data_IF_406647201526
#
_entry.id   IF_406647201526
#
_cell.length_a   1.000
_cell.length_b   1.000
_cell.length_c   1.000
_cell.angle_alpha   90.00
_cell.angle_beta   90.00
_cell.angle_gamma   90.00
#
_symmetry.space_group_name_H-M   'P 1'
#
loop_
_entity.id
_entity.type
_entity.pdbx_description
1 polymer ?
#
# COMPACT_ATOMS: atom_id res chain seq x y z
N UNK A 1 4.65 -27.77 -16.61
CA UNK A 1 5.58 -27.11 -17.10
C UNK A 1 5.97 -26.17 -15.38
N UNK A 2 6.08 -27.12 -14.23
CA UNK A 2 6.27 -26.36 -12.97
C UNK A 2 7.58 -27.18 -12.10
N UNK A 3 8.20 -28.15 -13.33
CA UNK A 3 9.42 -29.00 -12.89
C UNK A 3 10.52 -28.22 -12.64
N UNK A 4 11.24 -26.92 -13.47
CA UNK A 4 12.28 -26.74 -13.52
C UNK A 4 13.14 -25.83 -12.95
N UNK A 5 12.04 -25.13 -12.09
CA UNK A 5 12.53 -23.79 -10.77
C UNK A 5 12.44 -24.61 -9.94
N UNK A 6 11.69 -25.02 -9.19
CA UNK A 6 12.12 -26.12 -8.11
C UNK A 6 13.49 -26.07 -7.68
N UNK A 7 14.18 -27.24 -8.81
CA UNK A 7 15.95 -27.38 -7.98
C UNK A 7 16.80 -26.57 -8.27
N UNK A 8 16.70 -24.62 -7.83
CA UNK A 8 17.71 -24.25 -8.13
C UNK A 8 17.40 -23.13 -6.74
N UNK A 9 16.38 -23.06 -6.42
CA UNK A 9 16.38 -22.49 -4.83
C UNK A 9 16.36 -23.04 -3.33
N UNK A 10 17.54 -22.30 -2.88
CA UNK A 10 18.19 -22.46 -1.73
C UNK A 10 17.31 -21.79 -0.45
N UNK A 11 16.97 -22.35 0.94
CA UNK A 11 16.53 -21.77 1.55
C UNK A 11 17.87 -20.63 2.12
N UNK A 12 17.14 -19.43 2.67
CA UNK A 12 18.27 -18.31 3.14
C UNK A 12 18.84 -19.21 4.70
N UNK A 13 19.75 -18.94 5.08
CA UNK A 13 20.10 -19.33 6.43
C UNK A 13 19.71 -18.93 7.34
N UNK A 14 19.54 -19.44 8.66
CA UNK A 14 19.15 -19.17 9.39
C UNK A 14 19.53 -17.90 10.22
N UNK A 15 19.00 -17.04 10.83
CA UNK A 15 19.35 -15.85 11.44
C UNK A 15 20.10 -16.31 12.60
N UNK A 16 20.92 -15.27 13.37
CA UNK A 16 21.16 -15.56 14.51
C UNK A 16 20.43 -15.78 15.81
N UNK A 17 19.10 -14.31 16.32
CA UNK A 17 17.89 -14.81 16.63
C UNK A 17 17.31 -16.17 16.58
N UNK A 18 17.04 -16.75 15.10
CA UNK A 18 16.22 -18.10 15.25
C UNK A 18 17.21 -19.38 15.66
N UNK A 19 18.76 -19.28 15.77
CA UNK A 19 19.62 -19.98 16.49
C UNK A 19 19.67 -20.02 17.56
N UNK A 20 19.17 -18.58 18.24
CA UNK A 20 19.02 -18.45 19.88
C UNK A 20 17.95 -19.09 20.33
N UNK A 21 16.97 -18.77 19.56
CA UNK A 21 15.55 -19.60 19.86
C UNK A 21 15.28 -20.97 19.76
N UNK A 22 16.27 -21.38 18.68
CA UNK A 22 16.49 -22.91 18.83
C UNK A 22 17.05 -23.52 19.82
N UNK A 23 18.27 -22.59 20.57
CA UNK A 23 18.99 -23.39 21.64
C UNK A 23 18.06 -23.08 22.60
N UNK A 24 17.49 -22.14 22.81
CA UNK A 24 16.34 -22.07 23.91
C UNK A 24 15.24 -23.12 23.85
N UNK A 25 14.47 -23.76 22.78
CA UNK A 25 13.77 -24.82 22.46
C UNK A 25 14.15 -25.75 22.87
N UNK A 26 15.78 -26.30 22.58
CA UNK A 26 16.23 -26.94 22.61
C UNK A 26 16.34 -27.35 24.31
N UNK A 27 16.59 -26.42 25.03
CA UNK A 27 17.42 -26.43 26.55
C UNK A 27 15.49 -26.79 27.48
N UNK A 28 14.37 -26.32 26.92
CA UNK A 28 13.32 -26.37 27.30
C UNK A 28 13.06 -27.83 27.15
N UNK A 29 13.23 -28.52 26.06
CA UNK A 29 12.95 -29.60 26.18
C UNK A 29 13.74 -30.55 26.62
N UNK A 30 14.93 -29.89 26.72
CA UNK A 30 15.87 -30.96 27.38
C UNK A 30 15.50 -30.45 29.45
N UNK A 31 14.86 -29.84 29.93
CA UNK A 31 14.55 -29.77 31.27
C UNK A 31 12.92 -30.39 31.57
N UNK A 32 12.07 -30.37 30.17
CA UNK A 32 10.81 -31.38 30.05
C UNK A 32 10.67 -32.60 29.96
N UNK A 33 12.08 -32.63 29.20
CA UNK A 33 12.53 -34.39 29.29
C UNK A 33 12.75 -34.84 30.88
N UNK A 34 13.65 -34.13 31.64
CA UNK A 34 13.81 -35.01 32.74
C UNK A 34 12.92 -34.71 33.65
N UNK A 35 12.26 -33.63 33.83
CA UNK A 35 10.82 -33.36 34.41
C UNK A 35 9.86 -34.61 34.30
N UNK A 36 9.27 -34.75 32.86
CA UNK A 36 8.56 -35.95 32.29
C UNK A 36 9.09 -37.03 32.65
N UNK A 37 10.48 -37.39 32.64
CA UNK A 37 10.73 -38.58 32.87
C UNK A 37 10.64 -39.21 34.80
N UNK A 38 10.87 -37.89 35.59
CA UNK A 38 11.39 -38.17 36.69
C UNK A 38 9.76 -38.08 37.53
N UNK A 39 8.75 -37.83 36.80
CA UNK A 39 7.31 -38.06 36.54
C UNK A 39 6.56 -39.51 36.41
N UNK A 40 7.03 -39.99 35.01
CA UNK A 40 6.72 -41.01 34.54
C UNK A 40 7.52 -42.14 35.99
N UNK A 41 8.70 -42.10 36.09
CA UNK A 41 9.32 -42.78 37.39
C UNK A 41 8.50 -43.00 38.71
N UNK A 42 7.98 -41.96 39.01
CA UNK A 42 6.79 -42.05 40.35
C UNK A 42 5.55 -42.90 40.21
N UNK A 43 4.98 -42.48 38.43
CA UNK A 43 3.79 -43.36 37.98
C UNK A 43 3.74 -45.30 38.17
N UNK A 44 5.23 -45.78 38.52
CA UNK A 44 5.72 -47.33 38.53
C UNK A 44 5.28 -48.04 37.16
N UNK A 45 4.95 -47.34 36.24
CA UNK A 45 4.70 -47.53 34.93
C UNK A 45 5.74 -48.66 33.80
N UNK A 46 6.87 -48.30 34.61
CA UNK A 46 8.45 -48.83 34.02
C UNK A 46 8.80 -49.74 35.18
N UNK A 47 8.67 -51.12 34.65
CA UNK A 47 9.30 -52.15 35.43
C UNK A 47 10.70 -52.44 36.06
N UNK A 48 11.38 -52.02 35.00
CA UNK A 48 12.83 -52.08 34.99
C UNK A 48 13.46 -50.90 34.73
N UNK A 49 13.82 -49.81 35.22
CA UNK A 49 14.80 -48.60 35.22
C UNK A 49 15.81 -48.31 34.90
N UNK A 50 16.12 -48.12 33.65
CA UNK A 50 17.69 -47.69 33.01
C UNK A 50 18.58 -46.89 33.99
N UNK A 51 19.57 -47.32 33.82
CA UNK A 51 20.72 -46.30 34.42
C UNK A 51 21.00 -45.47 34.31
N UNK A 52 21.09 -44.03 35.02
CA UNK A 52 21.22 -42.83 35.00
C UNK A 52 21.93 -41.94 34.08
N UNK A 53 22.88 -43.48 33.61
CA UNK A 53 23.99 -42.15 32.44
C UNK A 53 22.98 -43.31 31.57
N UNK A 54 21.93 -43.83 30.68
CA UNK A 54 21.12 -43.94 30.12
C UNK A 54 20.32 -43.10 29.47
N UNK A 55 19.79 -42.72 30.66
CA UNK A 55 18.55 -41.51 30.72
C UNK A 55 19.66 -40.09 29.99
N UNK A 56 20.73 -39.75 31.01
CA UNK A 56 21.71 -38.40 30.47
C UNK A 56 21.92 -38.28 28.92
N UNK A 57 22.56 -40.05 28.59
CA UNK A 57 22.74 -40.36 27.21
C UNK A 57 21.88 -40.11 26.15
N UNK A 58 20.37 -40.49 26.59
CA UNK A 58 19.38 -41.01 25.27
C UNK A 58 18.50 -39.33 25.52
N UNK A 59 18.39 -38.84 26.76
CA UNK A 59 17.57 -37.60 26.71
C UNK A 59 18.59 -36.55 26.20
N UNK A 60 19.74 -36.59 26.22
CA UNK A 60 21.01 -35.58 26.03
C UNK A 60 20.97 -35.54 24.08
N UNK A 61 20.72 -36.63 23.52
CA UNK A 61 20.96 -37.25 22.08
C UNK A 61 19.05 -36.90 21.42
N UNK A 62 18.39 -37.27 22.32
CA UNK A 62 17.07 -36.11 21.97
C UNK A 62 16.92 -34.60 21.82
N UNK A 63 17.50 -34.26 22.69
CA UNK A 63 17.33 -32.60 22.91
C UNK A 63 18.37 -31.86 22.72
N UNK A 64 19.92 -31.66 23.02
CA UNK A 64 20.85 -31.22 22.41
C UNK A 64 21.19 -30.61 21.16
N UNK A 65 21.00 -31.67 20.10
CA UNK A 65 21.02 -31.23 18.80
C UNK A 65 19.85 -30.74 18.23
N UNK A 66 18.89 -30.67 18.41
CA UNK A 66 17.62 -29.21 18.05
C UNK A 66 18.39 -28.52 18.47
N UNK A 67 19.33 -27.90 19.15
CA UNK A 67 20.12 -26.28 18.52
C UNK A 67 20.40 -25.94 17.37
N UNK A 68 21.12 -26.84 16.73
CA UNK A 68 21.69 -27.06 15.45
C UNK A 68 21.07 -27.59 14.16
N UNK A 69 19.87 -27.84 14.09
CA UNK A 69 18.35 -28.42 13.90
C UNK A 69 18.39 -27.57 12.57
N UNK A 70 18.36 -26.46 12.02
CA UNK A 70 18.47 -25.92 11.09
C UNK A 70 19.71 -25.69 10.50
N UNK A 71 20.67 -25.98 10.95
CA UNK A 71 22.33 -25.78 10.56
C UNK A 71 22.94 -27.09 9.55
N UNK A 72 22.55 -28.35 10.16
CA UNK A 72 22.47 -29.38 9.94
C UNK A 72 21.47 -30.28 10.04
N UNK A 73 20.20 -30.44 9.66
CA UNK A 73 18.91 -31.18 9.82
C UNK A 73 19.19 -32.83 9.24
N UNK A 74 19.54 -33.38 8.69
CA UNK A 74 19.54 -34.47 8.41
C UNK A 74 20.79 -35.10 9.49
N UNK A 75 21.93 -34.45 9.94
CA UNK A 75 22.88 -35.43 11.08
C UNK A 75 21.96 -35.26 12.19
N UNK A 76 21.34 -34.24 12.43
CA UNK A 76 20.32 -34.05 13.54
C UNK A 76 19.41 -34.63 13.81
N UNK A 77 18.50 -35.11 13.06
CA UNK A 77 17.61 -36.03 12.87
C UNK A 77 18.22 -37.59 12.91
N UNK A 78 19.41 -38.35 12.38
CA UNK A 78 19.49 -39.05 12.89
C UNK A 78 20.55 -39.21 14.37
N UNK A 79 20.82 -38.36 14.75
CA UNK A 79 21.69 -38.46 16.33
C UNK A 79 20.22 -38.23 17.30
N UNK A 80 19.07 -37.29 16.87
CA UNK A 80 17.54 -37.85 17.65
C UNK A 80 16.99 -39.12 17.83
N UNK A 81 17.48 -39.66 16.05
CA UNK A 81 16.27 -40.94 15.95
C UNK A 81 17.58 -41.87 16.79
N UNK A 82 18.48 -41.80 16.71
CA UNK A 82 19.49 -42.78 17.74
C UNK A 82 18.98 -42.75 19.00
N UNK A 83 19.04 -41.17 19.66
CA UNK A 83 19.21 -41.19 21.12
C UNK A 83 17.10 -41.29 21.10
N UNK A 84 16.28 -41.53 20.53
CA UNK A 84 15.18 -41.86 20.52
C UNK A 84 14.97 -43.09 20.32
N UNK A 85 16.00 -44.18 19.85
CA UNK A 85 15.98 -45.78 19.80
C UNK A 85 16.94 -46.37 21.16
N UNK A 86 17.94 -45.36 21.50
CA UNK A 86 18.42 -45.42 23.22
C UNK A 86 17.24 -45.73 24.05
N UNK A 87 16.77 -44.75 24.12
CA UNK A 87 15.38 -44.67 25.36
C UNK A 87 14.63 -45.45 25.05
N UNK A 88 13.87 -45.77 24.14
CA UNK A 88 13.08 -46.96 23.97
C UNK A 88 13.44 -48.42 24.39
N UNK A 89 14.57 -48.40 23.52
CA UNK A 89 15.29 -50.08 23.63
C UNK A 89 15.98 -50.73 25.30
N UNK A 90 16.30 -49.10 26.30
CA UNK A 90 16.91 -49.19 27.59
C UNK A 90 15.85 -49.20 28.33
N UNK A 91 14.82 -48.92 28.23
CA UNK A 91 13.86 -48.84 29.26
C UNK A 91 13.69 -47.41 30.06
N UNK A 92 14.26 -46.31 29.69
CA UNK A 92 14.14 -44.72 29.67
C UNK A 92 12.78 -44.23 30.17
N UNK A 93 12.35 -43.79 31.21
CA UNK A 93 10.87 -43.59 31.61
C UNK A 93 10.55 -42.27 31.09
N UNK A 94 10.45 -41.95 29.70
CA UNK A 94 9.87 -40.83 29.02
C UNK A 94 9.43 -41.31 27.78
N UNK A 95 8.46 -40.84 27.36
CA UNK A 95 7.37 -41.31 25.97
C UNK A 95 6.66 -40.05 25.57
N UNK A 96 6.84 -38.95 26.38
CA UNK A 96 6.41 -37.67 25.97
C UNK A 96 7.00 -36.67 25.11
N UNK A 97 8.13 -36.24 25.58
CA UNK A 97 9.05 -35.36 25.40
C UNK A 97 9.86 -35.83 24.06
N UNK A 98 10.40 -36.94 24.14
CA UNK A 98 10.99 -37.90 23.08
C UNK A 98 10.61 -37.86 21.39
N UNK A 99 9.34 -37.67 21.56
CA UNK A 99 8.16 -38.17 20.20
C UNK A 99 8.58 -36.44 19.82
N UNK A 100 8.26 -35.34 20.50
CA UNK A 100 8.29 -34.60 20.19
C UNK A 100 9.34 -33.89 19.91
N UNK A 101 10.36 -34.06 20.44
CA UNK A 101 12.36 -33.85 19.89
C UNK A 101 12.31 -34.21 18.42
N UNK A 102 11.81 -35.85 18.35
CA UNK A 102 11.94 -36.72 16.88
C UNK A 102 10.95 -35.74 16.38
N UNK A 103 10.06 -35.56 16.39
CA UNK A 103 8.91 -34.76 15.54
C UNK A 103 9.60 -33.89 14.82
N UNK A 104 10.00 -32.96 15.82
CA UNK A 104 10.95 -31.58 15.23
C UNK A 104 12.01 -31.67 14.40
N UNK A 105 12.63 -32.70 14.72
CA UNK A 105 13.83 -33.00 14.18
C UNK A 105 13.59 -33.46 12.75
N UNK A 106 12.45 -34.50 12.55
CA UNK A 106 12.25 -34.98 11.05
C UNK A 106 11.55 -33.82 10.67
N UNK A 107 10.40 -33.14 11.28
CA UNK A 107 9.71 -31.90 10.54
C UNK A 107 10.84 -30.96 9.90
N UNK A 108 11.93 -30.96 10.80
CA UNK A 108 13.34 -29.86 10.52
C UNK A 108 14.07 -30.28 8.94
N UNK A 109 14.44 -31.72 9.07
CA UNK A 109 14.74 -31.88 7.65
C UNK A 109 13.99 -31.98 6.30
N UNK A 110 12.52 -31.62 6.36
CA UNK A 110 11.71 -31.94 5.56
C UNK A 110 11.60 -29.98 5.23
N UNK A 111 11.65 -29.58 6.25
CA UNK A 111 11.23 -28.05 6.20
C UNK A 111 12.88 -26.87 5.72
N UNK A 112 14.02 -28.03 6.33
CA UNK A 112 15.28 -26.76 5.91
C UNK A 112 16.27 -27.41 5.17
N UNK A 113 16.30 -28.80 4.25
CA UNK A 113 17.23 -29.11 4.16
C UNK A 113 17.24 -28.64 2.58
N UNK A 114 18.22 -28.32 1.96
CA UNK A 114 18.45 -27.77 0.67
C UNK A 114 18.41 -28.60 -0.01
N UNK A 115 19.00 -29.73 -0.58
CA UNK A 115 19.09 -30.63 -0.94
C UNK A 115 17.45 -31.54 -1.05
N UNK A 116 16.65 -31.83 -1.85
CA UNK A 116 15.55 -32.42 -1.65
C UNK A 116 15.39 -33.78 -1.58
N UNK A 117 16.22 -34.11 -2.70
CA UNK A 117 16.46 -35.71 -2.69
C UNK A 117 17.00 -36.18 -1.46
N UNK A 118 18.15 -35.79 -0.92
CA UNK A 118 18.72 -35.97 0.57
C UNK A 118 17.41 -35.98 1.68
N UNK A 119 16.49 -34.80 1.27
CA UNK A 119 15.76 -34.27 2.56
C UNK A 119 14.40 -35.84 2.79
N UNK A 120 14.20 -36.20 1.47
CA UNK A 120 13.03 -36.85 0.78
C UNK A 120 13.56 -38.86 1.43
N UNK A 121 14.66 -38.72 0.90
CA UNK A 121 15.70 -39.88 0.98
C UNK A 121 15.55 -40.22 2.67
N UNK A 122 16.76 -39.56 3.23
CA UNK A 122 16.57 -39.54 4.58
C UNK A 122 15.57 -39.59 5.57
N UNK A 123 14.09 -38.72 5.33
CA UNK A 123 13.18 -39.11 5.98
C UNK A 123 12.75 -40.39 5.72
N UNK A 124 12.74 -41.35 4.34
CA UNK A 124 12.18 -42.18 4.29
C UNK A 124 13.18 -43.19 5.26
N UNK A 125 14.02 -43.20 4.68
CA UNK A 125 15.43 -43.84 5.66
C UNK A 125 15.21 -44.43 7.20
N UNK A 126 14.98 -43.38 7.66
CA UNK A 126 14.59 -43.04 8.89
C UNK A 126 13.03 -43.77 9.62
N UNK A 127 12.27 -43.36 8.71
CA UNK A 127 11.32 -43.71 8.80
C UNK A 127 10.81 -45.37 8.48
N UNK A 128 11.61 -46.13 7.68
CA UNK A 128 11.48 -47.42 7.19
C UNK A 128 11.89 -47.89 8.69
N UNK A 129 12.99 -47.31 9.09
CA UNK A 129 14.30 -48.11 9.99
C UNK A 129 13.32 -48.11 11.04
N UNK A 130 13.16 -46.95 11.64
CA UNK A 130 11.80 -46.89 13.17
C UNK A 130 10.48 -47.58 13.04
N UNK A 131 10.01 -48.13 11.44
CA UNK A 131 8.80 -49.23 11.37
C UNK A 131 9.74 -50.68 11.83
N UNK A 132 10.25 -50.45 11.16
CA UNK A 132 11.46 -52.02 11.33
C UNK A 132 11.75 -52.21 12.72
N UNK A 133 12.11 -51.61 13.25
CA UNK A 133 12.07 -51.46 14.72
C UNK A 133 11.00 -51.71 15.41
N UNK A 134 10.00 -51.19 15.40
CA UNK A 134 8.76 -51.34 16.03
C UNK A 134 8.09 -52.55 15.43
N UNK A 135 8.10 -52.80 14.52
CA UNK A 135 7.52 -54.58 13.95
C UNK A 135 8.66 -55.32 15.02
N UNK A 136 10.00 -55.57 14.78
CA UNK A 136 10.37 -56.19 16.08
C UNK A 136 9.91 -56.49 17.43
N UNK A 137 10.32 -55.00 17.79
CA UNK A 137 9.99 -55.07 19.10
C UNK A 137 8.70 -55.91 19.21
N UNK A 138 7.57 -55.93 18.57
CA UNK A 138 6.19 -56.12 18.79
C UNK A 138 6.44 -57.62 18.46
N UNK A 139 7.15 -57.55 17.61
CA UNK A 139 7.14 -59.57 17.63
C UNK A 139 8.05 -60.09 18.55
N UNK A 140 9.10 -59.19 19.25
CA UNK A 140 9.47 -60.44 20.23
C UNK A 140 8.34 -59.63 21.91
N UNK A 141 7.93 -58.54 22.36
CA UNK A 141 6.80 -58.58 23.15
C UNK A 141 5.69 -59.57 22.70
N UNK A 142 5.10 -60.31 21.28
CA UNK A 142 4.21 -61.13 21.52
C UNK A 142 4.76 -62.08 21.90
N UNK A 143 5.74 -63.05 22.09
CA UNK A 143 6.58 -64.11 22.58
C UNK A 143 7.27 -64.09 24.16
N UNK A 144 7.20 -62.91 24.66
CA UNK A 144 7.42 -62.70 25.98
C UNK A 144 5.71 -62.44 27.07
N UNK A 145 5.50 -63.30 27.85
CA UNK A 145 4.12 -63.04 28.74
C UNK A 145 4.58 -62.27 29.57
N UNK A 146 5.50 -62.02 29.94
CA UNK A 146 5.77 -61.09 30.99
C UNK A 146 5.37 -59.52 31.09
N UNK A 147 6.00 -59.50 29.59
CA UNK A 147 5.73 -57.84 28.96
C UNK A 147 4.37 -57.41 29.24
N UNK A 148 3.06 -57.89 29.08
CA UNK A 148 2.04 -57.24 29.76
C UNK A 148 1.44 -58.94 30.22
N UNK A 149 1.36 -58.94 31.71
CA UNK A 149 0.60 -60.10 32.61
C UNK A 149 -1.02 -60.15 31.99
N UNK A 150 -1.59 -61.00 31.44
CA UNK A 150 -3.05 -60.80 31.49
C UNK A 150 -3.71 -60.32 30.71
N UNK A 151 -2.86 -60.37 29.53
CA UNK A 151 -3.02 -59.98 28.27
C UNK A 151 -3.38 -60.94 27.23
N UNK A 152 -4.48 -61.29 26.31
CA UNK A 152 -4.96 -62.00 25.57
C UNK A 152 -4.04 -61.77 24.54
N UNK A 153 -3.21 -62.40 23.69
CA UNK A 153 -2.34 -62.76 22.81
C UNK A 153 -2.99 -63.59 21.29
N UNK A 154 -4.05 -64.10 21.70
CA UNK A 154 -4.61 -65.76 20.74
C UNK A 154 -5.92 -64.60 19.90
N UNK A 155 -5.87 -65.14 18.72
CA UNK A 155 -6.32 -64.46 17.85
C UNK A 155 -6.37 -62.89 17.35
N UNK A 156 -7.31 -62.91 16.10
CA UNK A 156 -7.19 -61.70 15.15
C UNK A 156 -7.49 -60.21 16.00
N UNK A 157 -8.39 -60.26 17.23
CA UNK A 157 -8.74 -59.37 17.42
C UNK A 157 -8.43 -59.60 19.14
N UNK A 158 -7.29 -59.86 19.12
CA UNK A 158 -6.86 -59.94 21.21
C UNK A 158 -6.61 -58.56 21.33
N UNK A 159 -6.16 -58.81 22.33
CA UNK A 159 -6.31 -57.18 23.33
C UNK A 159 -4.61 -56.71 22.84
N UNK A 160 -3.42 -57.45 23.21
CA UNK A 160 -2.26 -57.28 21.89
C UNK A 160 -2.45 -57.25 20.71
N UNK A 161 -3.14 -57.72 19.71
CA UNK A 161 -3.25 -57.35 18.35
C UNK A 161 -3.95 -55.75 18.05
N UNK A 162 -4.88 -55.33 18.90
CA UNK A 162 -5.26 -54.30 18.94
C UNK A 162 -4.50 -52.92 19.47
N UNK A 163 -3.85 -53.80 20.76
CA UNK A 163 -2.60 -52.71 20.86
C UNK A 163 -1.40 -52.31 19.51
N UNK A 164 -0.72 -53.78 19.32
CA UNK A 164 -0.30 -53.70 18.46
C UNK A 164 -0.39 -52.87 16.32
N UNK A 165 -2.00 -52.70 16.58
CA UNK A 165 -2.40 -52.16 15.52
C UNK A 165 -2.57 -50.70 15.74
N UNK A 166 -2.63 -50.15 16.97
CA UNK A 166 -2.75 -48.84 17.44
C UNK A 166 -1.49 -48.00 17.63
N UNK A 167 -0.75 -48.95 18.11
CA UNK A 167 0.85 -48.81 17.64
C UNK A 167 1.13 -48.14 16.42
N UNK A 168 0.87 -48.97 15.56
CA UNK A 168 1.27 -48.68 14.02
C UNK A 168 0.53 -47.87 13.17
N UNK A 169 -1.05 -47.66 13.86
CA UNK A 169 -1.50 -46.17 13.36
C UNK A 169 -1.26 -44.93 14.02
N UNK A 170 -0.48 -45.20 15.42
CA UNK A 170 0.12 -43.89 15.55
C UNK A 170 1.06 -43.50 14.80
N UNK A 171 1.91 -44.82 14.46
CA UNK A 171 3.57 -44.32 14.13
C UNK A 171 2.76 -43.92 13.07
N UNK A 172 2.34 -44.24 11.89
CA UNK A 172 1.89 -43.92 10.84
C UNK A 172 1.66 -42.75 10.93
N UNK A 173 0.85 -41.95 11.69
CA UNK A 173 0.45 -40.74 11.49
C UNK A 173 1.43 -40.19 11.87
N UNK A 174 1.78 -40.30 12.88
CA UNK A 174 3.57 -39.53 13.00
C UNK A 174 4.11 -39.21 12.17
N UNK A 175 4.63 -39.96 11.52
CA UNK A 175 5.55 -40.17 10.23
C UNK A 175 4.97 -39.05 9.22
N UNK A 176 4.15 -39.77 8.77
CA UNK A 176 3.22 -38.61 7.99
C UNK A 176 2.71 -37.22 8.20
N UNK A 177 2.43 -36.80 8.86
CA UNK A 177 2.44 -35.63 9.88
C UNK A 177 3.88 -34.71 10.17
N UNK A 178 4.94 -35.59 10.22
CA UNK A 178 6.41 -34.71 9.94
C UNK A 178 6.49 -34.64 8.69
N UNK A 179 6.17 -35.60 8.00
CA UNK A 179 6.73 -35.37 6.87
C UNK A 179 6.03 -34.26 5.77
N UNK A 180 4.78 -34.36 6.20
CA UNK A 180 3.54 -33.53 5.60
C UNK A 180 4.16 -32.04 5.71
N UNK A 181 4.29 -31.61 7.15
CA UNK A 181 4.54 -30.00 7.68
C UNK A 181 5.77 -30.00 6.98
N UNK A 182 6.47 -30.82 6.81
CA UNK A 182 7.69 -30.20 7.20
C UNK A 182 8.16 -29.79 5.27
N UNK A 183 7.30 -31.14 5.14
CA UNK A 183 7.42 -30.51 3.10
C UNK A 183 6.56 -29.14 2.44
N UNK A 184 5.33 -28.84 3.73
CA UNK A 184 4.55 -27.64 3.40
C UNK A 184 5.30 -26.96 4.05
N UNK A 185 5.94 -26.79 4.89
CA UNK A 185 6.87 -25.49 5.13
C UNK A 185 7.77 -25.00 4.06
N UNK A 186 8.67 -25.94 3.68
CA UNK A 186 9.60 -25.69 2.47
C UNK A 186 8.21 -25.16 1.15
N UNK A 187 7.55 -25.92 0.89
CA UNK A 187 6.97 -25.35 -0.20
C UNK A 187 6.26 -23.52 0.59
N UNK A 188 6.00 -23.58 1.52
CA UNK A 188 5.49 -22.04 1.87
C UNK A 188 6.36 -21.30 1.77
N UNK A 189 7.46 -21.27 2.32
CA UNK A 189 9.18 -20.88 1.89
C UNK A 189 9.30 -20.70 0.74
N UNK A 190 9.34 -21.03 -0.17
CA UNK A 190 9.67 -21.36 -1.75
C UNK A 190 8.52 -20.23 -2.04
N UNK A 191 7.33 -20.46 -2.10
CA UNK A 191 6.29 -19.52 -2.69
C UNK A 191 6.60 -18.44 -2.12
N UNK A 192 6.68 -18.23 -0.95
CA UNK A 192 6.80 -16.57 -0.28
C UNK A 192 7.84 -16.12 -0.99
N UNK A 193 9.57 -16.60 -1.42
CA UNK A 193 10.52 -15.86 -1.93
C UNK A 193 9.69 -15.57 -3.54
N UNK A 194 9.68 -16.72 -4.21
CA UNK A 194 9.11 -16.23 -5.72
C UNK A 194 7.72 -15.28 -5.73
N UNK A 195 7.02 -15.15 -4.66
CA UNK A 195 5.95 -13.69 -5.01
C UNK A 195 6.74 -12.65 -4.54
N UNK A 196 7.99 -12.52 -3.87
CA UNK A 196 8.80 -11.13 -3.44
C UNK A 196 9.31 -11.00 -4.52
N UNK A 197 9.97 -11.61 -5.12
CA UNK A 197 10.80 -11.95 -6.30
C UNK A 197 10.07 -11.12 -7.32
N UNK A 198 8.61 -11.92 -7.87
CA UNK A 198 7.92 -10.97 -8.68
C UNK A 198 6.93 -9.92 -8.14
N UNK A 199 7.29 -9.58 -6.78
CA UNK A 199 6.20 -8.16 -6.30
C UNK A 199 7.86 -6.99 -6.90
N UNK A 200 8.98 -7.45 -6.79
CA UNK A 200 9.89 -6.19 -6.92
C UNK A 200 10.06 -6.12 -8.36
N UNK A 201 9.92 -7.63 -9.35
CA UNK A 201 10.21 -7.08 -10.86
C UNK A 201 8.62 -6.30 -10.77
N UNK A 202 7.45 -6.64 -10.74
CA UNK A 202 6.66 -5.74 -11.20
C UNK A 202 6.47 -4.32 -10.41
N UNK A 203 7.42 -3.87 -9.38
CA UNK A 203 7.41 -2.90 -9.02
C UNK A 203 8.25 -1.67 -10.03
N UNK A 204 9.35 -2.56 -10.30
CA UNK A 204 10.45 -2.13 -10.98
C UNK A 204 9.59 -2.05 -12.80
N UNK A 205 9.04 -2.56 -12.96
CA UNK A 205 8.13 -2.58 -14.41
C UNK A 205 7.27 -1.15 -14.39
N UNK A 206 6.65 -1.35 -13.04
CA UNK A 206 5.40 0.32 -12.86
C UNK A 206 6.48 1.34 -12.77
N UNK A 207 7.50 1.15 -12.21
CA UNK A 207 8.53 2.84 -12.30
C UNK A 207 8.83 2.93 -13.74
N UNK A 208 9.52 2.10 -14.60
CA UNK A 208 9.93 2.49 -16.19
C UNK A 208 8.97 3.08 -16.92
N UNK A 209 7.60 2.54 -16.72
CA UNK A 209 6.76 2.79 -17.55
C UNK A 209 6.02 3.87 -17.05
N UNK A 210 6.02 4.36 -15.62
CA UNK A 210 6.14 6.24 -15.25
C UNK A 210 6.87 6.61 -15.96
N UNK A 211 8.10 6.24 -15.90
CA UNK A 211 8.83 7.37 -16.58
C UNK A 211 8.74 7.71 -17.74
N UNK A 212 8.60 6.16 -18.45
CA UNK A 212 8.29 6.65 -20.35
C UNK A 212 6.94 7.36 -20.18
N UNK A 213 5.84 6.56 -19.79
CA UNK A 213 4.90 7.93 -19.95
C UNK A 213 4.90 9.38 -19.41
N UNK A 214 6.10 9.86 -18.53
CA UNK A 214 6.59 11.65 -18.13
C UNK A 214 7.27 11.67 -19.81
N UNK A 215 8.30 10.87 -20.23
CA UNK A 215 9.10 11.27 -21.34
C UNK A 215 7.87 11.28 -22.44
N UNK A 216 7.06 10.70 -23.15
CA UNK A 216 6.06 10.16 -23.68
C UNK A 216 5.46 12.00 -23.94
N UNK A 217 4.69 12.09 -22.76
CA UNK A 217 3.95 13.80 -22.65
C UNK A 217 5.10 14.63 -22.14
N UNK A 218 6.21 14.75 -22.43
CA UNK A 218 6.99 15.53 -22.69
C UNK A 218 7.40 15.70 -24.19
N UNK A 219 7.04 14.61 -24.79
CA UNK A 219 7.18 14.68 -26.59
C UNK A 219 5.92 15.42 -26.82
N UNK A 220 4.56 15.22 -26.47
CA UNK A 220 3.57 15.65 -26.83
C UNK A 220 3.01 17.01 -27.06
N UNK A 221 3.47 17.49 -25.87
CA UNK A 221 3.94 18.93 -25.42
C UNK A 221 4.63 19.75 -26.15
N UNK A 222 5.90 19.20 -26.30
CA UNK A 222 7.20 19.52 -27.50
C UNK A 222 6.61 19.74 -28.44
N UNK A 223 5.61 18.70 -28.97
CA UNK A 223 4.95 18.85 -30.94
C UNK A 223 3.72 19.85 -30.59
N UNK A 224 3.31 19.74 -29.66
CA UNK A 224 2.37 21.11 -29.44
C UNK A 224 2.62 22.32 -29.60
N UNK A 225 3.66 22.27 -28.56
CA UNK A 225 4.55 23.80 -28.70
C UNK A 225 5.02 24.18 -30.35
N UNK A 226 5.71 23.41 -30.88
CA UNK A 226 6.24 23.80 -32.25
C UNK A 226 5.17 23.97 -33.52
N UNK A 227 4.08 23.12 -33.09
CA UNK A 227 3.14 23.12 -34.28
C UNK A 227 2.73 24.71 -34.33
N UNK A 228 2.06 25.80 -32.77
CA UNK A 228 1.67 26.72 -32.44
C UNK A 228 2.65 27.58 -32.87
N UNK A 229 4.05 27.07 -32.74
CA UNK A 229 4.94 28.61 -33.25
C UNK A 229 4.92 28.35 -34.42
N UNK A 230 5.18 26.83 -35.18
CA UNK A 230 5.71 26.99 -36.34
C UNK A 230 4.42 27.53 -37.55
N UNK A 231 3.25 27.85 -36.75
CA UNK A 231 2.01 28.36 -37.73
C UNK A 231 2.19 29.66 -37.89
N UNK A 232 2.41 30.29 -36.46
CA UNK A 232 2.28 31.24 -36.11
C UNK A 232 3.41 33.04 -36.65
N UNK A 233 4.77 32.06 -37.10
CA UNK A 233 5.69 32.27 -37.58
C UNK A 233 5.62 32.42 -38.99
N UNK A 234 4.96 31.49 -39.69
CA UNK A 234 4.59 30.91 -41.24
C UNK A 234 3.54 32.46 -41.83
N UNK A 235 2.63 32.97 -41.15
CA UNK A 235 1.62 33.66 -40.90
C UNK A 235 2.36 35.20 -40.87
N UNK A 236 3.34 35.25 -39.83
CA UNK A 236 4.12 36.29 -39.65
C UNK A 236 5.19 36.84 -40.95
N UNK A 237 5.63 35.49 -41.07
CA UNK A 237 6.56 35.24 -42.78
C UNK A 237 6.06 35.78 -43.93
N UNK A 238 4.70 35.65 -43.85
CA UNK A 238 4.05 35.65 -45.05
C UNK A 238 3.39 36.91 -45.59
N UNK A 239 3.03 37.72 -43.91
CA UNK A 239 2.59 39.14 -43.97
C UNK A 239 3.64 39.78 -43.80
N UNK A 240 4.70 40.07 -43.62
CA UNK A 240 5.70 40.81 -43.69
C UNK A 240 6.66 40.54 -45.16
N UNK A 241 6.53 39.45 -46.04
CA UNK A 241 6.70 39.53 -47.27
C UNK A 241 5.92 40.60 -48.17
N UNK A 242 3.98 40.33 -47.49
CA UNK A 242 3.06 41.26 -48.49
C UNK A 242 2.93 42.35 -47.76
N UNK A 243 3.43 43.08 -46.73
CA UNK A 243 4.10 44.17 -46.20
C UNK A 243 5.51 45.11 -47.10
N UNK A 244 6.12 44.31 -47.12
CA UNK A 244 7.43 44.52 -47.99
C UNK A 244 7.16 44.76 -49.42
N UNK A 245 6.38 43.82 -49.75
CA UNK A 245 5.66 44.07 -51.70
C UNK A 245 4.99 45.65 -52.40
N UNK A 246 4.01 45.85 -51.03
CA UNK A 246 2.71 47.11 -51.05
C UNK A 246 3.89 48.22 -50.72
N UNK A 247 5.22 47.99 -50.17
CA UNK A 247 5.53 49.58 -49.05
C UNK A 247 5.82 50.50 -49.90
N UNK A 248 5.80 50.13 -51.34
CA UNK A 248 6.08 51.61 -52.42
C UNK A 248 5.13 52.17 -53.33
N UNK A 249 3.71 51.01 -53.18
CA UNK A 249 2.77 50.92 -54.21
C UNK A 249 1.76 51.33 -53.72
N UNK A 250 1.19 51.18 -52.14
CA UNK A 250 0.45 51.35 -51.30
C UNK A 250 0.74 51.13 -49.63
N UNK A 251 1.44 51.93 -49.41
CA UNK A 251 1.85 52.08 -47.86
C UNK A 251 0.65 51.68 -47.11
N UNK A 252 -0.95 52.08 -47.13
CA UNK A 252 -1.86 51.75 -46.24
C UNK A 252 -1.93 50.14 -46.33
N UNK A 253 -2.10 49.30 -47.06
CA UNK A 253 -2.12 47.96 -47.20
C UNK A 253 -0.74 47.24 -46.37
N UNK A 254 0.52 47.85 -46.68
CA UNK A 254 1.69 47.86 -46.15
C UNK A 254 1.37 47.91 -44.46
N UNK A 255 1.07 48.93 -44.40
CA UNK A 255 0.81 49.50 -42.88
C UNK A 255 -0.24 48.14 -41.99
N UNK A 256 -1.22 48.01 -42.56
CA UNK A 256 -2.20 46.88 -42.62
C UNK A 256 -1.45 45.52 -42.36
N UNK A 257 -0.73 45.01 -43.48
CA UNK A 257 0.15 43.89 -43.32
C UNK A 257 0.94 43.88 -41.99
N UNK A 258 1.93 44.63 -41.74
CA UNK A 258 2.68 45.04 -40.10
C UNK A 258 1.56 44.58 -39.11
N UNK A 259 0.63 45.13 -38.50
CA UNK A 259 -0.19 45.24 -37.82
C UNK A 259 -1.00 43.74 -37.24
N UNK A 260 -0.93 43.34 -39.02
CA UNK A 260 -1.21 42.02 -38.36
C UNK A 260 -0.21 41.47 -38.09
N UNK A 261 1.14 41.18 -38.47
CA UNK A 261 2.42 40.63 -37.55
C UNK A 261 2.15 40.98 -36.49
N UNK A 262 2.35 41.89 -35.51
CA UNK A 262 2.55 42.23 -34.35
C UNK A 262 1.41 41.50 -33.95
N UNK A 263 -0.12 41.86 -34.17
CA UNK A 263 -0.65 41.09 -33.66
C UNK A 263 -1.13 39.31 -33.38
N UNK A 264 -0.45 38.92 -34.36
CA UNK A 264 0.02 37.67 -34.55
C UNK A 264 1.05 37.21 -33.53
N UNK A 265 2.06 37.68 -33.11
CA UNK A 265 3.11 37.95 -32.37
C UNK A 265 2.57 37.95 -30.92
N UNK A 266 2.09 38.93 -30.70
CA UNK A 266 0.98 38.55 -29.27
C UNK A 266 0.60 37.74 -28.76
N UNK A 267 -0.37 37.32 -29.94
CA UNK A 267 -1.35 36.18 -30.12
C UNK A 267 -0.62 34.69 -30.01
N UNK A 268 0.50 34.61 -30.28
CA UNK A 268 1.39 33.72 -30.14
C UNK A 268 2.39 33.31 -28.87
N UNK A 269 2.69 34.71 -28.47
CA UNK A 269 3.27 34.64 -26.91
C UNK A 269 2.44 34.30 -26.12
N UNK A 270 0.87 34.86 -26.12
CA UNK A 270 -0.23 34.18 -25.45
C UNK A 270 -0.33 32.88 -25.01
N UNK A 271 -0.72 32.65 -26.41
CA UNK A 271 -1.05 30.79 -26.39
C UNK A 271 0.27 30.53 -25.56
N UNK A 272 1.28 30.63 -26.16
CA UNK A 272 2.72 30.21 -25.35
C UNK A 272 2.51 30.10 -23.78
N UNK A 273 2.11 31.16 -23.49
CA UNK A 273 1.88 31.42 -22.03
C UNK A 273 1.26 30.34 -21.45
N UNK A 274 0.05 30.76 -22.40
CA UNK A 274 -1.10 29.84 -21.40
C UNK A 274 -1.02 28.14 -21.48
N UNK A 275 -0.23 27.75 -22.59
CA UNK A 275 0.26 26.48 -22.37
C UNK A 275 1.51 25.96 -22.03
N UNK A 276 2.58 26.72 -21.43
CA UNK A 276 3.59 26.70 -20.08
C UNK A 276 2.55 26.78 -18.80
N UNK A 277 1.41 27.53 -18.67
CA UNK A 277 1.01 27.75 -17.60
C UNK A 277 -0.44 26.70 -17.15
N UNK A 278 -0.80 25.41 -18.15
CA UNK A 278 -1.80 24.79 -18.21
C UNK A 278 -0.90 23.39 -17.90
N UNK A 279 0.63 23.25 -18.54
CA UNK A 279 1.45 22.39 -18.30
C UNK A 279 2.61 22.34 -16.91
N UNK A 280 2.33 23.69 -16.68
CA UNK A 280 2.80 23.54 -14.98
C UNK A 280 2.03 23.17 -14.34
N UNK A 281 1.50 21.82 -14.20
CA UNK A 281 1.08 21.23 -13.06
C UNK A 281 1.33 22.13 -11.81
N UNK A 282 0.52 22.71 -10.97
CA UNK A 282 0.73 23.54 -9.98
C UNK A 282 1.45 22.19 -9.31
N UNK A 283 2.79 22.84 -8.81
CA UNK A 283 3.70 22.03 -8.29
C UNK A 283 3.30 22.51 -6.60
N UNK A 284 2.78 21.16 -6.26
CA UNK A 284 2.60 20.82 -4.90
C UNK A 284 3.43 21.53 -4.20
N UNK A 285 2.80 22.99 -3.66
CA UNK A 285 3.09 24.07 -3.03
C UNK A 285 4.43 23.39 -2.20
N UNK A 286 5.68 24.01 -1.91
CA UNK A 286 6.69 23.45 -0.84
C UNK A 286 6.09 23.14 0.26
N UNK A 287 6.41 21.80 0.77
CA UNK A 287 5.86 20.74 1.39
C UNK A 287 6.07 22.15 2.81
N UNK A 288 5.02 22.75 3.02
CA UNK A 288 5.38 23.97 4.38
C UNK A 288 4.32 25.47 4.58
N UNK A 289 3.88 25.54 3.06
CA UNK A 289 3.07 26.70 3.21
C UNK A 289 1.57 26.27 2.98
N UNK A 290 0.99 26.11 4.10
CA UNK A 290 -0.03 25.88 4.66
C UNK A 290 -1.22 27.41 4.30
N UNK A 291 -1.48 27.35 3.46
CA UNK A 291 -2.10 28.54 3.03
C UNK A 291 -3.62 28.47 2.78
N UNK A 292 -4.32 28.94 4.20
CA UNK A 292 -5.94 28.69 4.49
C UNK A 292 -6.39 29.97 4.42
N UNK A 293 -8.00 29.98 4.88
CA UNK A 293 -8.63 30.90 4.85
C UNK A 293 -7.99 32.15 5.84
N UNK A 294 -7.29 31.75 6.94
CA UNK A 294 -6.70 32.65 7.77
C UNK A 294 -6.15 34.05 7.42
N UNK A 295 -5.41 33.99 6.03
CA UNK A 295 -4.85 34.81 4.77
C UNK A 295 -5.52 35.09 4.59
N UNK A 296 -7.37 34.78 4.20
CA UNK A 296 -8.06 36.05 3.55
C UNK A 296 -7.89 37.36 3.83
N UNK A 297 -8.16 37.94 5.16
CA UNK A 297 -7.68 39.50 5.09
C UNK A 297 -6.33 39.96 4.78
N UNK A 298 -5.15 38.73 4.27
CA UNK A 298 -3.90 39.65 3.58
C UNK A 298 -4.01 39.46 1.83
N UNK A 299 -5.09 38.58 1.51
CA UNK A 299 -5.48 38.59 0.14
C UNK A 299 -6.19 39.57 -0.37
N UNK A 300 -7.63 40.44 0.52
CA UNK A 300 -8.69 41.23 0.46
C UNK A 300 -7.71 42.52 0.36
N UNK A 301 -6.50 42.56 0.96
CA UNK A 301 -5.84 43.84 1.06
C UNK A 301 -4.77 43.93 -0.37
N UNK A 302 -4.73 42.89 -0.43
CA UNK A 302 -3.96 42.53 -1.63
C UNK A 302 -4.29 42.79 -2.88
N UNK A 303 -5.78 42.46 -2.74
CA UNK A 303 -7.06 43.08 -4.19
C UNK A 303 -7.42 44.88 -3.84
N UNK A 304 -7.14 45.10 -2.34
CA UNK A 304 -7.57 46.88 -2.38
C UNK A 304 -6.26 47.67 -2.86
N UNK A 305 -4.79 46.90 -2.90
CA UNK A 305 -4.03 47.90 -3.11
C UNK A 305 -3.83 47.64 -4.90
N UNK A 306 -4.22 46.69 -5.25
CA UNK A 306 -4.03 46.52 -6.38
C UNK A 306 -5.48 47.22 -7.42
N UNK A 307 -6.08 48.23 -6.72
CA UNK A 307 -7.09 48.74 -7.28
C UNK A 307 -8.53 48.14 -7.29
N UNK A 308 -8.66 46.79 -6.28
CA UNK A 308 -9.83 46.74 -6.67
C UNK A 308 -10.81 46.76 -5.20
N UNK A 309 -11.49 48.13 -4.60
CA UNK A 309 -11.95 47.67 -3.43
C UNK A 309 -13.23 47.01 -3.11
N UNK A 310 -12.19 46.63 -1.89
CA UNK A 310 -12.68 45.00 -1.34
C UNK A 310 -12.68 44.78 0.10
N UNK A 311 -13.90 44.01 0.41
CA UNK A 311 -14.55 43.65 2.01
C UNK A 311 -14.63 42.29 2.40
N UNK A 312 -14.50 42.51 3.70
CA UNK A 312 -14.36 40.97 4.28
C UNK A 312 -15.22 40.29 5.29
N UNK A 313 -16.13 40.15 5.32
CA UNK A 313 -17.07 39.55 6.23
C UNK A 313 -16.85 38.05 6.90
N UNK A 314 -16.70 38.06 7.80
CA UNK A 314 -16.46 36.73 8.58
C UNK A 314 -17.71 36.64 9.55
N UNK A 315 -18.70 35.44 9.17
CA UNK A 315 -20.09 35.06 9.81
C UNK A 315 -19.88 34.00 10.31
N UNK A 316 -20.38 34.09 12.23
CA UNK A 316 -20.43 32.51 12.60
C UNK A 316 -19.22 32.44 13.41
N UNK A 317 -18.92 31.36 14.64
CA UNK A 317 -18.13 30.97 15.29
C UNK A 317 -16.95 30.68 14.41
N UNK A 318 -15.66 31.12 13.72
CA UNK A 318 -14.56 30.38 13.36
C UNK A 318 -13.85 29.00 14.27
N UNK A 319 -13.41 28.24 13.30
CA UNK A 319 -13.33 26.92 13.73
C UNK A 319 -11.76 26.67 12.60
N UNK A 320 -11.44 25.71 13.28
CA UNK A 320 -10.27 24.66 12.40
C UNK A 320 -11.19 24.22 11.29
N UNK A 321 -10.74 24.07 10.24
CA UNK A 321 -10.60 23.28 8.73
C UNK A 321 -10.26 22.31 8.94
N UNK A 322 -10.43 21.16 7.77
CA UNK A 322 -9.65 20.11 7.67
C UNK A 322 -8.67 20.46 6.30
N UNK A 323 -7.33 20.23 6.56
CA UNK A 323 -6.28 21.43 5.65
C UNK A 323 -6.62 21.24 3.97
N UNK A 324 -6.92 20.42 3.20
CA UNK A 324 -7.87 20.36 2.00
C UNK A 324 -8.89 21.29 1.68
N UNK A 325 -9.59 21.05 2.91
CA UNK A 325 -10.69 22.36 2.48
C UNK A 325 -10.17 23.85 2.96
N UNK A 326 -9.70 23.60 3.94
CA UNK A 326 -8.96 25.24 4.29
C UNK A 326 -8.37 25.96 2.64
N UNK A 327 -7.51 25.07 2.46
CA UNK A 327 -6.30 25.46 1.23
C UNK A 327 -7.59 25.58 0.15
N UNK A 328 -8.65 24.52 -0.53
CA UNK A 328 -9.22 24.88 -1.28
C UNK A 328 -10.02 25.88 -1.61
N UNK A 329 -10.79 26.44 -0.15
CA UNK A 329 -11.69 27.65 0.01
C UNK A 329 -10.58 28.79 -0.19
N UNK A 330 -9.45 29.07 0.40
CA UNK A 330 -8.60 30.21 -0.14
C UNK A 330 -8.20 30.28 -1.65
N UNK A 331 -7.99 29.31 -2.72
CA UNK A 331 -8.00 28.72 -3.93
C UNK A 331 -9.04 29.55 -4.50
N UNK A 332 -10.05 29.18 -4.01
CA UNK A 332 -11.84 29.85 -4.45
C UNK A 332 -11.33 31.18 -4.53
N UNK A 333 -11.35 31.89 -3.29
CA UNK A 333 -11.14 32.93 -3.01
C UNK A 333 -10.20 34.10 -4.39
N UNK A 334 -8.93 33.41 -4.20
CA UNK A 334 -7.90 33.60 -5.15
C UNK A 334 -8.55 34.24 -6.71
N UNK A 335 -8.50 32.71 -6.89
CA UNK A 335 -9.42 32.80 -8.08
C UNK A 335 -10.63 33.32 -8.85
N UNK A 336 -11.19 33.78 -7.37
CA UNK A 336 -12.51 34.36 -7.90
C UNK A 336 -12.50 36.05 -7.77
N UNK A 337 -11.44 36.82 -6.90
CA UNK A 337 -11.12 38.15 -6.70
C UNK A 337 -10.45 38.23 -7.66
N UNK A 338 -9.05 37.46 -8.56
CA UNK A 338 -8.67 37.82 -9.84
C UNK A 338 -9.49 37.69 -11.04
N UNK A 339 -10.71 36.43 -11.22
CA UNK A 339 -12.16 36.77 -12.24
C UNK A 339 -12.46 38.45 -11.92
N UNK A 340 -12.44 39.04 -10.55
CA UNK A 340 -13.16 40.32 -10.94
C UNK A 340 -12.64 41.44 -10.79
N UNK A 341 -11.09 41.33 -10.90
CA UNK A 341 -10.20 42.26 -11.88
C UNK A 341 -10.53 42.21 -13.17
N UNK A 342 -10.23 41.54 -13.48
CA UNK A 342 -10.24 40.86 -14.84
C UNK A 342 -11.38 41.19 -16.00
N UNK A 343 -12.89 40.96 -15.23
CA UNK A 343 -13.62 40.88 -16.30
C UNK A 343 -15.25 42.18 -15.34
N UNK A 344 -14.84 42.26 -14.11
CA UNK A 344 -15.80 43.33 -13.34
C UNK A 344 -15.90 44.71 -14.25
N UNK A 345 -14.73 45.36 -14.64
CA UNK A 345 -14.56 46.49 -14.88
C UNK A 345 -13.73 47.44 -13.99
N UNK A 346 -13.70 48.49 -14.77
CA UNK A 346 -13.02 49.76 -13.66
C UNK A 346 -13.39 50.45 -12.34
N UNK A 347 -13.62 50.61 -11.57
CA UNK A 347 -13.93 50.70 -10.16
C UNK A 347 -15.06 49.58 -9.74
N UNK A 348 -15.06 48.48 -10.11
CA UNK A 348 -15.46 47.07 -9.44
C UNK A 348 -15.08 47.24 -7.89
N UNK A 349 -16.04 47.05 -7.22
CA UNK A 349 -15.91 46.43 -6.12
C UNK A 349 -16.38 45.09 -5.80
N UNK A 350 -15.84 44.51 -5.01
CA UNK A 350 -15.91 42.93 -4.47
C UNK A 350 -16.40 42.68 -2.85
N UNK A 351 -16.73 42.17 -2.49
CA UNK A 351 -17.35 41.63 -1.27
C UNK A 351 -17.29 40.25 -0.93
N UNK A 352 -16.07 39.65 0.06
CA UNK A 352 -15.94 37.87 -0.05
C UNK A 352 -16.52 37.78 1.44
N UNK A 353 -16.97 36.86 1.72
CA UNK A 353 -17.84 36.84 2.93
C UNK A 353 -17.61 35.05 3.20
N UNK A 354 -17.09 34.58 4.54
CA UNK A 354 -17.32 33.41 5.23
C UNK A 354 -17.98 33.18 5.99
N UNK A 355 -18.49 32.40 5.75
CA UNK A 355 -19.68 31.77 6.95
C UNK A 355 -19.34 30.71 7.27
N UNK A 356 -18.96 30.32 8.49
CA UNK A 356 -19.05 28.97 9.64
C UNK A 356 -20.65 28.38 10.14
N UNK A 357 -20.73 27.91 9.54
CA UNK A 357 -22.22 27.00 9.92
C UNK A 357 -22.32 26.01 10.82
N UNK A 358 -23.34 24.94 11.22
CA UNK A 358 -22.91 24.27 12.24
C UNK A 358 -22.09 22.90 11.53
N UNK A 359 -22.73 22.29 10.25
CA UNK A 359 -22.88 21.10 9.18
C UNK A 359 -22.15 21.85 8.15
N UNK A 360 -21.44 23.17 7.76
CA UNK A 360 -20.75 23.31 6.61
C UNK A 360 -20.36 24.89 6.79
N UNK A 361 -19.02 24.99 5.71
CA UNK A 361 -18.32 26.02 5.83
C UNK A 361 -19.09 27.03 4.17
N UNK A 362 -19.29 28.04 4.19
CA UNK A 362 -19.38 28.59 2.82
C UNK A 362 -18.41 30.04 2.87
N UNK A 363 -17.82 29.97 1.69
CA UNK A 363 -17.10 31.10 0.80
C UNK A 363 -18.06 31.36 -0.52
N UNK A 364 -18.22 32.90 -0.05
CA UNK A 364 -19.30 33.51 -1.38
C UNK A 364 -18.05 34.92 -2.03
N UNK A 365 -17.95 35.27 -2.74
CA UNK A 365 -16.93 36.03 -3.70
C UNK A 365 -18.00 36.89 -4.58
N UNK A 366 -18.35 38.16 -4.42
CA UNK A 366 -19.33 38.85 -5.33
C UNK A 366 -19.01 40.17 -5.52
N UNK A 367 -19.00 40.27 -6.99
CA UNK A 367 -18.82 41.88 -7.51
C UNK A 367 -20.23 42.72 -7.78
N UNK A 368 -19.90 43.94 -7.86
CA UNK A 368 -20.85 45.02 -7.76
C UNK A 368 -20.99 44.92 -9.75
N UNK A 369 -20.40 44.59 -10.79
CA UNK A 369 -20.43 44.56 -11.90
C UNK A 369 -20.50 46.41 -12.61
N UNK A 370 -19.63 46.82 -12.45
CA UNK A 370 -19.50 48.34 -13.14
C UNK A 370 -19.80 47.83 -14.78
N UNK A 371 -20.97 47.84 -15.11
CA UNK A 371 -20.75 47.81 -16.80
C UNK A 371 -21.32 48.99 -17.12
N UNK A 372 -19.49 49.17 -18.58
CA UNK A 372 -20.43 50.70 -19.72
C UNK A 372 -21.52 49.98 -20.01
N UNK A 373 -22.74 50.60 -19.90
CA UNK A 373 -23.81 50.98 -20.53
C UNK A 373 -23.26 51.02 -21.84
N UNK A 374 -22.69 50.98 -22.85
CA UNK A 374 -22.11 51.44 -24.19
C UNK A 374 -24.20 51.45 -24.92
N UNK A 375 -24.19 52.89 -25.02
CA UNK A 375 -25.68 52.91 -25.28
C UNK A 375 -25.98 52.50 -26.83
N UNK A 376 -26.82 51.70 -27.30
CA UNK A 376 -27.15 51.46 -28.36
C UNK A 376 -26.83 49.96 -29.17
N UNK A 377 -27.64 48.74 -29.29
CA UNK A 377 -27.60 47.99 -30.52
C UNK A 377 -26.95 46.94 -30.23
N UNK A 378 -27.20 46.04 -30.37
CA UNK A 378 -27.13 44.13 -30.77
C UNK A 378 -25.60 44.39 -31.29
N UNK A 379 -24.41 44.11 -30.45
CA UNK A 379 -23.44 43.37 -30.69
C UNK A 379 -22.86 42.41 -29.74
N UNK A 380 -23.68 41.73 -28.98
CA UNK A 380 -23.63 40.73 -28.60
C UNK A 380 -23.29 39.25 -29.91
N UNK A 381 -23.06 39.47 -31.22
CA UNK A 381 -23.22 38.20 -32.01
C UNK A 381 -21.48 38.36 -32.38
N UNK A 382 -20.64 39.24 -31.97
CA UNK A 382 -19.87 39.53 -33.10
C UNK A 382 -18.13 39.61 -32.28
N UNK A 383 -18.20 38.86 -30.63
CA UNK A 383 -16.80 38.29 -30.35
C UNK A 383 -16.26 37.07 -30.87
N UNK A 384 -15.10 36.95 -30.86
CA UNK A 384 -14.36 35.98 -31.43
C UNK A 384 -14.32 34.87 -30.16
N UNK A 385 -14.71 33.55 -30.92
CA UNK A 385 -14.56 32.22 -30.36
C UNK A 385 -13.53 32.01 -29.24
N UNK A 386 -12.43 32.71 -29.61
CA UNK A 386 -11.03 32.87 -28.82
C UNK A 386 -11.68 33.82 -27.15
N UNK A 387 -12.14 34.63 -27.24
CA UNK A 387 -12.51 34.98 -25.92
C UNK A 387 -14.16 34.40 -25.18
N UNK A 388 -14.51 33.37 -25.57
CA UNK A 388 -15.42 32.58 -25.13
C UNK A 388 -14.91 31.15 -24.51
N UNK A 389 -13.93 31.14 -24.92
CA UNK A 389 -13.13 29.79 -24.18
C UNK A 389 -12.01 30.07 -23.27
N UNK A 390 -11.36 31.35 -23.11
CA UNK A 390 -10.31 31.29 -22.33
C UNK A 390 -11.42 31.37 -20.68
N UNK A 391 -12.59 32.04 -20.69
CA UNK A 391 -13.60 32.30 -19.72
C UNK A 391 -13.93 30.98 -18.50
N UNK A 392 -13.97 29.94 -19.24
CA UNK A 392 -14.20 28.34 -18.74
C UNK A 392 -13.53 27.95 -17.57
N UNK A 393 -12.08 28.38 -18.15
CA UNK A 393 -11.15 27.18 -17.23
C UNK A 393 -10.65 27.74 -15.77
N UNK A 394 -11.08 28.93 -15.14
CA UNK A 394 -11.05 29.47 -13.73
C UNK A 394 -12.11 28.54 -13.20
N UNK A 395 -13.30 28.73 -13.92
CA UNK A 395 -14.72 27.95 -12.89
C UNK A 395 -14.60 26.38 -13.08
N UNK A 396 -14.00 25.69 -14.23
CA UNK A 396 -13.76 24.50 -13.79
C UNK A 396 -12.75 23.64 -13.20
N UNK A 397 -11.58 24.65 -13.06
CA UNK A 397 -10.48 24.14 -11.82
C UNK A 397 -11.24 24.13 -10.79
N UNK A 398 -11.87 25.38 -10.11
CA UNK A 398 -12.54 25.33 -8.80
C UNK A 398 -13.26 24.60 -8.93
N UNK A 399 -14.00 23.98 -9.65
CA UNK A 399 -15.16 23.18 -9.44
C UNK A 399 -14.51 21.86 -9.35
N UNK A 400 -13.33 21.76 -10.01
CA UNK A 400 -12.35 20.13 -9.51
C UNK A 400 -12.10 20.54 -8.38
N UNK A 401 -11.01 21.15 -7.91
CA UNK A 401 -10.57 21.56 -6.66
C UNK A 401 -12.01 21.03 -5.69
N UNK A 402 -13.00 21.94 -5.64
CA UNK A 402 -13.78 22.17 -4.44
C UNK A 402 -14.34 20.69 -4.57
N UNK A 403 -14.77 19.78 -5.59
CA UNK A 403 -15.18 18.58 -5.97
C UNK A 403 -14.58 17.45 -4.97
N UNK A 404 -13.16 17.56 -5.14
CA UNK A 404 -11.88 16.88 -4.14
C UNK A 404 -12.33 17.09 -3.04
N UNK A 405 -13.05 17.54 -2.41
CA UNK A 405 -13.09 18.32 -0.83
C UNK A 405 -14.78 17.85 -0.61
N UNK A 406 -15.51 17.00 -1.51
CA UNK A 406 -16.64 17.07 -1.37
C UNK A 406 -18.09 18.49 -1.39
N UNK A 407 -17.24 19.47 -1.80
CA UNK A 407 -17.91 20.48 -1.97
C UNK A 407 -18.61 20.99 -3.32
N UNK A 408 -19.41 22.20 -3.26
CA UNK A 408 -20.22 22.70 -4.43
C UNK A 408 -19.85 23.81 -4.67
N UNK A 409 -19.88 24.59 -5.80
CA UNK A 409 -19.77 25.64 -6.20
C UNK A 409 -20.83 26.41 -7.09
N UNK A 410 -21.45 27.15 -6.78
CA UNK A 410 -22.28 27.76 -7.62
C UNK A 410 -21.62 29.55 -8.22
N UNK A 411 -21.99 29.29 -9.01
CA UNK A 411 -21.52 30.33 -10.20
C UNK A 411 -22.63 31.70 -10.99
N UNK A 412 -22.94 32.57 -11.26
CA UNK A 412 -23.87 33.44 -11.83
C UNK A 412 -23.64 34.52 -12.11
N UNK A 413 -24.82 35.19 -12.38
CA UNK A 413 -25.06 36.82 -12.39
C UNK A 413 -26.03 37.14 -10.92
N UNK A 414 -25.30 37.98 -10.48
CA UNK A 414 -26.62 38.03 -8.57
C UNK A 414 -27.60 38.98 -9.23
N UNK A 415 -28.81 38.07 -9.08
CA UNK A 415 -29.79 38.63 -8.85
C UNK A 415 -30.40 39.84 -8.44
N UNK A 416 -30.81 40.83 -8.45
CA UNK A 416 -31.08 42.17 -7.58
C UNK A 416 -31.83 42.04 -6.98
N UNK A 417 -31.29 41.93 -5.61
CA UNK A 417 -32.30 41.85 -4.60
C UNK A 417 -33.37 43.52 -4.01
N UNK A 418 -32.72 44.43 -4.57
CA UNK A 418 -32.91 45.56 -4.08
C UNK A 418 -32.12 46.86 -5.12
N UNK A 419 -33.23 47.41 -6.46
CA UNK A 419 -33.05 48.20 -7.30
C UNK A 419 -32.52 48.32 -8.69
N UNK A 420 -32.77 48.56 -9.61
CA UNK A 420 -32.13 48.99 -11.21
C UNK A 420 -30.76 49.46 -11.06
N UNK A 421 -30.09 48.19 -11.41
CA UNK A 421 -28.79 48.90 -11.94
C UNK A 421 -27.74 47.64 -11.66
N UNK A 422 -27.35 47.23 -10.63
CA UNK A 422 -26.09 45.96 -10.32
C UNK A 422 -26.58 44.68 -10.78
N UNK A 423 -25.85 44.66 -12.02
CA UNK A 423 -25.64 43.20 -12.47
C UNK A 423 -24.00 42.71 -12.27
N UNK A 424 -24.02 42.49 -10.76
CA UNK A 424 -22.63 41.82 -10.68
C UNK A 424 -22.49 40.15 -10.47
N UNK A 425 -21.54 39.52 -10.91
CA UNK A 425 -21.42 38.34 -10.64
C UNK A 425 -20.82 37.72 -9.24
N UNK A 426 -21.74 36.41 -9.03
CA UNK A 426 -21.05 35.81 -7.48
C UNK A 426 -20.59 34.25 -7.38
N UNK A 427 -19.74 34.04 -7.24
CA UNK A 427 -18.86 32.76 -6.53
C UNK A 427 -19.43 32.20 -5.23
N UNK A 428 -20.16 31.36 -5.30
CA UNK A 428 -20.26 30.46 -3.85
C UNK A 428 -19.80 29.17 -3.90
N UNK A 429 -19.34 29.08 -2.69
CA UNK A 429 -18.64 27.40 -2.67
C UNK A 429 -19.08 27.15 -1.13
N UNK A 430 -19.55 25.99 -1.33
CA UNK A 430 -19.94 25.66 0.33
C UNK A 430 -19.43 23.86 -0.26
N UNK A 431 -18.82 23.63 0.88
CA UNK A 431 -18.26 22.60 1.80
C UNK A 431 -19.11 21.94 2.94
N UNK A 432 -19.67 20.77 2.81
CA UNK A 432 -19.70 20.08 4.20
C UNK A 432 -18.89 19.32 5.37
N UNK A 433 -18.99 19.70 6.32
CA UNK A 433 -18.39 19.77 8.06
C UNK A 433 -18.13 18.25 8.67
N UNK A 434 -19.76 17.48 8.17
CA UNK A 434 -20.41 16.93 9.31
C UNK A 434 -19.74 15.22 8.77
N UNK A 435 -18.61 14.60 8.80
CA UNK A 435 -17.93 13.76 8.07
C UNK A 435 -16.96 12.71 8.67
N UNK A 436 -16.50 13.90 9.50
CA UNK A 436 -15.03 13.51 10.59
C UNK A 436 -15.18 12.16 11.54
N UNK A 437 -16.79 12.40 11.99
CA UNK A 437 -17.25 11.77 13.21
C UNK A 437 -17.67 10.29 13.18
N UNK A 438 -18.21 10.05 11.64
CA UNK A 438 -18.37 8.53 11.30
C UNK A 438 -16.66 7.71 10.94
N UNK A 439 -16.15 8.41 10.57
CA UNK A 439 -14.98 7.98 9.29
C UNK A 439 -13.84 7.70 11.59
N UNK A 440 -14.13 8.82 12.22
CA UNK A 440 -12.91 8.29 13.31
C UNK A 440 -13.73 6.84 14.45
N UNK A 441 -15.10 7.37 14.46
CA UNK A 441 -15.42 5.66 14.73
C UNK A 441 -15.47 4.55 13.97
N UNK A 442 -15.80 4.24 13.04
CA UNK A 442 -14.94 3.19 12.22
C UNK A 442 -13.77 2.75 12.43
N UNK A 443 -12.75 3.50 12.23
CA UNK A 443 -11.19 3.79 12.58
C UNK A 443 -10.95 3.08 13.92
N UNK A 444 -11.77 3.45 15.07
CA UNK A 444 -12.36 3.02 16.80
C UNK A 444 -12.21 1.82 16.86
N UNK A 445 -13.70 1.46 16.26
CA UNK A 445 -14.27 0.07 15.83
C UNK A 445 -13.22 -0.97 15.34
N UNK A 446 -12.61 -0.72 14.36
CA UNK A 446 -11.71 -1.27 13.53
C UNK A 446 -10.31 -1.64 14.06
N UNK A 447 -10.04 -0.71 15.14
CA UNK A 447 -8.72 -0.78 16.07
C UNK A 447 -9.51 -1.77 17.02
N UNK A 448 -10.04 -1.39 17.38
CA UNK A 448 -11.11 -2.47 18.52
C UNK A 448 -11.35 -4.10 18.79
N UNK A 449 -11.96 -4.37 17.18
CA UNK A 449 -12.06 -5.15 16.67
C UNK A 449 -11.00 -6.18 16.21
N UNK A 450 -9.52 -5.38 16.14
CA UNK A 450 -8.14 -6.21 16.10
C UNK A 450 -7.28 -6.65 17.11
N UNK A 451 -7.60 -5.93 18.07
CA UNK A 451 -7.17 -6.15 19.55
C UNK A 451 -8.21 -7.48 20.48
N UNK A 452 -9.71 -7.19 19.86
CA UNK A 452 -10.02 -8.65 20.46
C UNK A 452 -9.67 -9.75 19.81
N UNK A 453 -8.83 -10.12 18.41
CA UNK A 453 -8.35 -11.40 18.15
C UNK A 453 -7.02 -11.62 18.62
N UNK A 454 -6.33 -10.92 19.18
CA UNK A 454 -4.96 -11.22 19.65
C UNK A 454 -5.05 -11.77 20.70
#
# INVERSE_FOLDING_TARGET
MMRSTELGWVRPRATAAMLRADALLALLLAVGSVTTSLLYQRTGMFDEIAPVWVWVLGLGLCTLPLALRRHYPVPVAVVVGIGFFVCGQFGVPEALMINICFFIALYTVGAWESNRTLAISSLIIIAVSMVAWLIVSLIISSSDPEWMPGVSRVGLFSAFATFAALQIIMNLFYFSGALFFGLNSWRAAHMRAVLEAQGRELEHERRTSAEQAVALDRLGIARELHDVVAHHVSVMGLQAAAARMSLDRDPAAAKQALEIVEESAHTAVGELRSLVHTLRTPEADEPGSTVGVARLPALVAEAQSSGTPTTLIVAGEPRALPLLVDVALYRVAQEALTNVRKHAGKGASAEVRLRFGKDRVELEVADNGVRQTLAGGSAAAHLPASVRASSGLGLRGMRERLGAVGGRIEAGRREATRGPGTNGFMVRATVPLGISEKADEAATEAVAARTTIA
#
